data_IF_992607473005
#
_entry.id   IF_992607473005
#
_cell.length_a   1.000
_cell.length_b   1.000
_cell.length_c   1.000
_cell.angle_alpha   90.00
_cell.angle_beta   90.00
_cell.angle_gamma   90.00
#
_symmetry.space_group_name_H-M   'P 1'
#
loop_
_entity.id
_entity.type
_entity.pdbx_description
1 polymer ?
#
# COMPACT_ATOMS: atom_id res chain seq x y z
N UNK A 1 42.44 -21.68 -18.32
CA UNK A 1 41.22 -21.34 -18.64
C UNK A 1 40.53 -21.53 -17.41
N UNK A 2 40.70 -20.20 -16.68
CA UNK A 2 39.80 -20.47 -14.83
C UNK A 2 38.99 -19.09 -14.88
N UNK A 3 37.87 -18.50 -15.47
CA UNK A 3 37.35 -17.59 -15.76
C UNK A 3 35.92 -17.24 -15.36
N UNK A 4 35.03 -18.36 -16.36
CA UNK A 4 34.22 -18.42 -16.50
C UNK A 4 32.81 -18.68 -15.97
N UNK A 5 32.90 -19.70 -14.54
CA UNK A 5 32.18 -19.88 -13.28
C UNK A 5 32.28 -18.34 -12.44
N UNK A 6 32.67 -17.16 -12.67
CA UNK A 6 32.72 -15.95 -11.70
C UNK A 6 31.82 -15.18 -12.37
N UNK A 7 31.68 -15.14 -13.88
CA UNK A 7 30.76 -14.48 -14.71
C UNK A 7 29.70 -15.22 -14.30
N UNK A 8 29.23 -16.37 -14.63
CA UNK A 8 28.01 -17.06 -15.28
C UNK A 8 27.25 -16.92 -13.12
N UNK A 9 27.58 -16.59 -12.00
CA UNK A 9 27.49 -16.66 -11.25
C UNK A 9 27.11 -15.23 -10.94
N UNK A 10 27.45 -13.99 -11.38
CA UNK A 10 27.19 -13.00 -11.29
C UNK A 10 26.14 -12.39 -11.73
N UNK A 11 25.73 -12.76 -13.39
CA UNK A 11 25.05 -12.81 -13.96
C UNK A 11 23.53 -13.33 -13.29
N UNK A 12 23.71 -14.56 -12.95
CA UNK A 12 22.29 -15.13 -12.76
C UNK A 12 21.99 -14.23 -11.11
N UNK A 13 22.86 -13.58 -10.38
CA UNK A 13 22.89 -12.92 -9.44
C UNK A 13 21.53 -11.50 -9.45
N UNK A 14 22.63 -10.87 -10.86
CA UNK A 14 21.76 -9.95 -10.75
C UNK A 14 20.40 -10.21 -11.53
N UNK A 15 20.08 -11.49 -12.54
CA UNK A 15 18.80 -11.68 -13.23
C UNK A 15 17.89 -11.91 -11.66
N UNK A 16 18.38 -12.26 -10.56
CA UNK A 16 17.73 -12.78 -9.30
C UNK A 16 17.15 -11.46 -8.61
N UNK A 17 18.36 -10.80 -8.48
CA UNK A 17 17.62 -9.40 -8.09
C UNK A 17 16.84 -8.20 -8.41
N UNK A 18 17.07 -8.28 -10.21
CA UNK A 18 16.17 -7.72 -11.14
C UNK A 18 14.73 -8.59 -10.88
N UNK A 19 14.66 -9.79 -11.27
CA UNK A 19 13.38 -10.39 -11.31
C UNK A 19 13.04 -10.04 -9.22
N UNK A 20 13.69 -10.35 -8.32
CA UNK A 20 12.94 -9.76 -6.88
C UNK A 20 12.80 -8.31 -7.07
N UNK A 21 13.13 -7.61 -7.27
CA UNK A 21 12.84 -6.12 -7.35
C UNK A 21 11.71 -5.82 -8.30
N UNK A 22 11.27 -6.56 -9.36
CA UNK A 22 9.92 -6.48 -10.07
C UNK A 22 8.93 -6.49 -9.57
N UNK A 23 9.13 -8.11 -9.19
CA UNK A 23 8.59 -9.05 -8.23
C UNK A 23 7.53 -8.13 -6.77
N UNK A 24 8.75 -7.55 -6.40
CA UNK A 24 8.45 -6.28 -5.12
C UNK A 24 7.79 -5.24 -5.59
N UNK A 25 8.23 -4.42 -6.97
CA UNK A 25 7.40 -3.40 -7.04
C UNK A 25 5.74 -3.84 -7.71
N UNK A 26 5.81 -4.93 -8.50
CA UNK A 26 4.24 -5.53 -9.01
C UNK A 26 3.26 -5.62 -7.36
N UNK A 27 4.08 -6.01 -6.53
CA UNK A 27 3.12 -6.66 -5.45
C UNK A 27 2.95 -5.04 -5.07
N UNK A 28 3.43 -4.07 -4.64
CA UNK A 28 3.26 -2.79 -4.37
C UNK A 28 2.16 -2.43 -5.18
N UNK A 29 2.13 -2.51 -6.11
CA UNK A 29 1.67 -1.31 -6.93
C UNK A 29 0.05 -2.41 -7.46
N UNK A 30 0.22 -3.68 -6.99
CA UNK A 30 -1.28 -4.97 -6.85
C UNK A 30 -1.96 -3.88 -5.57
N UNK A 31 -1.17 -4.43 -4.83
CA UNK A 31 -1.66 -4.00 -3.66
C UNK A 31 -2.40 -2.66 -3.75
N UNK A 32 -1.02 -1.09 -4.20
CA UNK A 32 -2.18 0.24 -4.58
C UNK A 32 -3.26 -0.17 -5.13
N UNK A 33 -3.68 -0.85 -6.48
CA UNK A 33 -4.40 -1.11 -7.16
C UNK A 33 -5.95 -1.53 -6.34
N UNK A 34 -5.36 -2.53 -5.73
CA UNK A 34 -6.52 -3.42 -4.40
C UNK A 34 -7.26 -2.35 -3.80
N UNK A 35 -6.62 -1.40 -3.01
CA UNK A 35 -6.74 0.02 -2.27
C UNK A 35 -7.64 0.78 -2.84
N UNK A 36 -7.14 1.06 -4.15
CA UNK A 36 -8.00 2.10 -4.79
C UNK A 36 -9.65 1.51 -5.25
N UNK A 37 -9.59 -0.08 -5.38
CA UNK A 37 -10.53 -0.95 -5.34
C UNK A 37 -11.64 -0.82 -4.16
N UNK A 38 -11.08 -1.18 -2.89
CA UNK A 38 -12.17 -1.29 -2.13
C UNK A 38 -12.46 -0.07 -0.95
N UNK A 39 -11.79 0.90 -1.36
CA UNK A 39 -12.01 2.13 -0.30
C UNK A 39 -13.00 3.10 -1.21
N UNK A 40 -13.43 2.96 -2.16
CA UNK A 40 -13.76 4.31 -4.18
C UNK A 40 -13.88 5.69 -3.20
N UNK A 41 -13.62 6.44 -2.88
CA UNK A 41 -14.83 7.73 -2.80
C UNK A 41 -16.27 7.50 -3.40
N UNK A 42 -16.90 7.82 -2.45
CA UNK A 42 -18.32 7.70 -2.75
C UNK A 42 -19.06 9.15 -3.33
N UNK A 43 -19.33 9.04 -4.14
CA UNK A 43 -19.79 10.05 -5.13
C UNK A 43 -21.16 10.50 -4.19
N UNK A 44 -21.92 9.68 -3.48
CA UNK A 44 -22.82 10.31 -2.69
C UNK A 44 -22.73 11.26 -2.21
N UNK A 45 -21.55 10.90 -1.35
CA UNK A 45 -20.91 11.69 0.04
C UNK A 45 -20.19 13.30 -0.63
N UNK A 46 -19.37 12.97 -1.44
CA UNK A 46 -19.15 14.22 -2.64
C UNK A 46 -20.32 15.09 -2.87
N UNK A 47 -21.10 14.94 -3.40
CA UNK A 47 -22.55 15.37 -3.70
C UNK A 47 -23.04 16.20 -2.22
N UNK A 48 -23.24 14.79 -1.50
CA UNK A 48 -24.05 15.85 -0.50
C UNK A 48 -22.61 16.44 0.17
N UNK A 49 -21.55 17.03 0.51
CA UNK A 49 -20.90 17.77 0.53
C UNK A 49 -20.57 19.13 -0.27
N UNK A 50 -20.88 18.89 -1.04
CA UNK A 50 -21.02 20.24 -2.00
C UNK A 50 -22.24 20.69 -2.47
N UNK A 51 -23.48 19.93 -2.04
CA UNK A 51 -24.86 20.48 -2.07
C UNK A 51 -24.87 21.49 -0.95
N UNK A 52 -25.35 22.68 -1.72
CA UNK A 52 -25.68 24.22 -0.93
C UNK A 52 -26.44 23.66 0.46
N UNK A 53 -27.94 22.86 0.29
CA UNK A 53 -28.99 22.29 1.34
C UNK A 53 -28.47 21.51 2.22
N UNK A 54 -27.20 21.45 1.97
CA UNK A 54 -26.60 20.65 3.23
C UNK A 54 -25.63 21.00 4.13
N UNK A 55 -25.68 22.61 4.08
CA UNK A 55 -24.34 23.35 5.10
C UNK A 55 -24.76 23.24 6.05
N UNK A 56 -26.29 22.87 7.13
CA UNK A 56 -25.89 22.36 8.51
C UNK A 56 -25.17 21.19 8.91
N UNK A 57 -25.42 19.72 8.01
CA UNK A 57 -24.23 18.89 8.22
C UNK A 57 -22.88 19.11 7.93
N UNK A 58 -22.56 19.98 6.94
CA UNK A 58 -21.04 20.54 6.72
C UNK A 58 -20.54 21.08 8.27
N UNK A 59 -21.51 22.01 9.06
CA UNK A 59 -21.13 22.65 9.56
C UNK A 59 -21.11 21.99 11.27
N UNK A 60 -21.76 21.18 11.14
CA UNK A 60 -21.72 19.69 12.06
C UNK A 60 -20.72 19.36 12.62
N UNK A 61 -20.17 19.27 13.89
CA UNK A 61 -19.03 18.23 14.41
C UNK A 61 -18.85 17.20 14.24
N UNK A 62 -17.90 16.53 13.33
CA UNK A 62 -17.67 15.15 13.18
C UNK A 62 -17.65 14.11 14.39
N UNK A 63 -18.67 13.24 13.99
CA UNK A 63 -18.11 11.98 15.13
C UNK A 63 -19.14 12.33 16.42
N UNK A 64 -20.26 13.25 16.30
CA UNK A 64 -21.06 13.82 17.33
C UNK A 64 -22.61 13.57 17.40
N UNK A 65 -22.71 12.25 17.05
CA UNK A 65 -24.42 12.14 16.47
C UNK A 65 -25.23 12.33 17.88
N UNK A 66 -25.43 12.57 19.01
CA UNK A 66 -26.06 12.79 19.47
C UNK A 66 -26.23 14.24 19.64
N UNK A 67 -26.00 15.46 18.91
CA UNK A 67 -26.12 16.52 18.79
C UNK A 67 -26.67 17.03 17.26
N UNK A 68 -26.97 16.20 16.40
CA UNK A 68 -27.41 16.57 15.35
C UNK A 68 -28.49 15.97 14.67
N UNK A 69 -29.58 17.14 13.93
CA UNK A 69 -30.84 16.98 13.42
C UNK A 69 -30.36 15.99 12.26
N UNK A 70 -31.49 14.71 12.02
CA UNK A 70 -31.12 13.98 10.91
C UNK A 70 -31.85 14.89 9.71
N UNK A 71 -31.10 15.53 8.57
CA UNK A 71 -31.21 15.70 7.42
C UNK A 71 -32.39 15.12 6.43
N UNK A 72 -33.73 16.43 6.23
CA UNK A 72 -34.29 15.49 5.27
C UNK A 72 -34.49 15.46 3.96
N UNK A 73 -33.43 15.64 3.48
CA UNK A 73 -32.73 16.00 2.15
C UNK A 73 -32.16 14.21 2.43
N UNK A 74 -32.56 13.33 1.27
CA UNK A 74 -31.97 11.91 1.01
C UNK A 74 -30.41 12.68 0.12
N UNK A 75 -30.01 13.84 -0.67
CA UNK A 75 -28.51 14.01 -0.32
C UNK A 75 -27.38 14.63 0.64
N UNK A 76 -28.36 14.98 1.82
CA UNK A 76 -27.50 14.99 2.86
C UNK A 76 -27.34 14.16 3.59
N UNK A 77 -28.22 13.36 3.84
CA UNK A 77 -28.83 11.66 4.57
C UNK A 77 -27.10 11.02 4.38
N UNK A 78 -26.54 10.56 3.30
CA UNK A 78 -25.19 9.89 3.26
C UNK A 78 -24.19 10.84 3.46
N UNK A 79 -23.76 12.00 3.25
CA UNK A 79 -23.15 12.93 4.36
C UNK A 79 -22.83 13.24 5.59
N UNK A 80 -24.33 13.10 5.99
CA UNK A 80 -24.87 13.03 7.63
C UNK A 80 -24.23 11.72 8.42
N UNK A 81 -24.49 10.82 7.61
CA UNK A 81 -24.01 8.96 8.20
C UNK A 81 -22.79 9.14 7.79
N UNK A 82 -21.81 10.04 7.07
CA UNK A 82 -20.35 9.96 7.10
C UNK A 82 -20.19 10.73 8.41
N UNK A 83 -20.29 11.88 8.68
CA UNK A 83 -19.99 12.97 9.17
C UNK A 83 -20.26 12.13 10.91
N UNK A 84 -21.20 11.66 11.05
CA UNK A 84 -21.22 11.03 12.73
C UNK A 84 -20.59 9.63 12.82
N UNK A 85 -20.43 9.04 12.04
CA UNK A 85 -19.65 8.03 11.52
C UNK A 85 -17.95 7.82 12.33
N UNK A 86 -17.55 8.82 11.54
CA UNK A 86 -16.05 9.33 11.97
C UNK A 86 -15.67 10.18 12.97
N UNK A 87 -14.53 10.25 13.20
CA UNK A 87 -14.40 11.42 14.67
C UNK A 87 -13.59 12.90 13.93
N UNK A 88 -13.36 12.29 12.63
CA UNK A 88 -12.27 13.49 11.77
C UNK A 88 -12.86 13.47 10.39
N UNK A 89 -14.12 13.13 10.24
CA UNK A 89 -14.62 13.33 9.07
C UNK A 89 -14.65 14.35 8.47
N UNK A 90 -13.78 14.71 6.90
CA UNK A 90 -14.10 15.82 5.91
C UNK A 90 -15.45 16.04 5.94
N UNK A 91 -15.73 17.69 5.96
CA UNK A 91 -16.27 18.25 5.90
C UNK A 91 -16.48 18.81 3.84
N UNK A 92 -15.58 18.97 3.48
CA UNK A 92 -15.40 19.72 1.94
C UNK A 92 -14.65 17.84 1.13
N UNK A 93 -14.84 18.41 -0.65
CA UNK A 93 -14.91 17.37 -1.32
C UNK A 93 -13.23 16.83 -1.45
N UNK A 94 -12.76 17.81 -1.26
CA UNK A 94 -10.67 18.04 -1.56
C UNK A 94 -10.43 17.18 0.06
N UNK A 95 -10.96 17.85 0.85
CA UNK A 95 -9.94 17.38 2.06
C UNK A 95 -11.20 15.60 2.52
N UNK A 96 -11.89 15.42 1.71
CA UNK A 96 -12.46 13.86 1.88
C UNK A 96 -11.41 12.84 0.85
N UNK A 97 -11.28 13.75 -0.44
CA UNK A 97 -10.28 13.05 -0.83
C UNK A 97 -8.93 12.41 -0.47
N UNK A 98 -8.36 13.92 -0.23
CA UNK A 98 -7.04 13.60 0.88
C UNK A 98 -7.07 12.50 1.92
N UNK A 99 -8.07 12.29 2.75
CA UNK A 99 -8.40 11.62 3.63
C UNK A 99 -8.41 9.98 3.38
N UNK A 100 -9.26 10.19 2.22
CA UNK A 100 -9.02 8.58 1.52
C UNK A 100 -7.64 8.14 1.16
N UNK A 101 -7.00 9.09 0.70
CA UNK A 101 -5.70 8.44 0.24
C UNK A 101 -4.77 8.34 0.87
N UNK A 102 -5.01 9.31 2.27
CA UNK A 102 -4.40 9.41 3.31
C UNK A 102 -4.50 7.60 3.72
N UNK A 103 -5.50 7.20 4.46
CA UNK A 103 -5.81 6.33 4.99
C UNK A 103 -5.39 5.23 4.38
N UNK A 104 -5.89 5.23 2.62
CA UNK A 104 -5.15 4.17 1.95
C UNK A 104 -3.37 4.15 2.05
N UNK A 105 -2.74 5.49 2.35
CA UNK A 105 -1.65 5.29 2.36
C UNK A 105 -0.74 5.02 3.76
N UNK A 106 -1.47 4.85 4.76
CA UNK A 106 -1.50 4.49 6.13
C UNK A 106 -1.57 3.16 5.83
N UNK A 107 -2.42 2.57 5.56
CA UNK A 107 -2.62 1.11 5.15
C UNK A 107 -1.29 0.44 4.51
N UNK A 108 -1.06 1.17 3.73
CA UNK A 108 0.23 0.78 2.45
C UNK A 108 1.74 0.72 3.39
N UNK A 109 2.05 1.56 4.36
CA UNK A 109 2.70 1.49 5.06
C UNK A 109 2.89 0.40 5.89
N UNK A 110 1.90 0.39 6.36
CA UNK A 110 1.92 -1.14 6.93
C UNK A 110 2.41 -2.63 6.46
N UNK A 111 2.32 -2.76 4.76
CA UNK A 111 2.35 -3.62 4.31
C UNK A 111 3.64 -3.97 3.16
N UNK A 112 4.44 -2.56 3.25
CA UNK A 112 5.60 -2.26 2.43
C UNK A 112 6.86 -2.88 3.23
N UNK A 113 7.17 -2.84 4.57
CA UNK A 113 7.69 -3.32 5.29
C UNK A 113 7.91 -4.82 5.09
N UNK A 114 7.56 -5.68 5.37
CA UNK A 114 7.00 -6.61 5.31
C UNK A 114 7.59 -7.56 3.68
N UNK A 115 6.88 -6.61 2.76
CA UNK A 115 7.41 -7.21 1.52
C UNK A 115 9.22 -6.69 1.23
N UNK A 116 9.35 -6.11 1.98
CA UNK A 116 10.83 -5.64 1.66
C UNK A 116 11.84 -6.69 2.75
N UNK A 117 11.28 -7.26 4.02
CA UNK A 117 11.84 -7.60 4.69
C UNK A 117 11.78 -9.42 3.71
N UNK A 118 10.35 -9.54 3.12
CA UNK A 118 10.90 -10.93 2.41
C UNK A 118 11.50 -10.61 1.13
N UNK A 119 11.56 -9.53 0.49
CA UNK A 119 12.89 -9.24 -0.56
C UNK A 119 14.23 -9.68 -0.01
N UNK A 120 14.48 -9.29 1.10
CA UNK A 120 16.23 -9.11 2.04
C UNK A 120 15.98 -10.87 1.94
N UNK A 121 15.17 -11.37 2.51
CA UNK A 121 15.24 -12.74 2.95
C UNK A 121 15.37 -13.94 1.95
N UNK A 122 15.09 -13.34 1.01
CA UNK A 122 15.40 -14.20 -0.95
C UNK A 122 16.26 -14.13 -1.00
N UNK A 123 17.35 -12.88 -1.04
CA UNK A 123 18.50 -12.54 -1.67
C UNK A 123 19.24 -12.88 -0.46
N UNK A 124 19.16 -12.76 0.58
CA UNK A 124 19.93 -13.22 1.61
C UNK A 124 20.43 -14.95 1.51
N UNK A 125 19.10 -15.81 1.52
CA UNK A 125 19.32 -17.33 1.11
C UNK A 125 20.14 -17.39 -0.32
N UNK A 126 19.94 -16.87 -1.15
CA UNK A 126 20.59 -17.03 -2.87
C UNK A 126 22.63 -16.61 -2.81
N UNK A 127 22.16 -15.27 -2.37
CA UNK A 127 23.58 -15.02 -1.60
C UNK A 127 24.42 -16.15 -0.81
N UNK A 128 24.03 -17.04 0.51
CA UNK A 128 24.19 -17.91 1.35
C UNK A 128 24.26 -19.03 0.46
N UNK A 129 23.58 -19.97 -0.44
CA UNK A 129 23.79 -20.90 -0.84
C UNK A 129 25.22 -20.76 -2.18
N UNK A 130 25.07 -19.18 -3.21
CA UNK A 130 26.44 -19.35 -3.50
C UNK A 130 27.73 -19.39 -3.30
N UNK A 131 27.59 -18.56 -2.16
CA UNK A 131 28.85 -19.17 -1.36
C UNK A 131 29.25 -20.15 -0.52
N UNK A 132 28.47 -20.86 -0.27
CA UNK A 132 28.38 -22.16 0.06
C UNK A 132 29.03 -23.30 -0.69
N UNK A 133 27.87 -23.11 -2.36
CA UNK A 133 28.86 -23.62 -3.44
C UNK A 133 30.19 -23.59 -3.90
N UNK A 134 30.40 -22.17 -3.98
CA UNK A 134 31.48 -21.90 -4.13
C UNK A 134 32.41 -22.34 -3.69
N UNK A 135 32.49 -22.44 -1.89
CA UNK A 135 33.07 -22.68 -0.87
C UNK A 135 33.68 -24.38 -0.96
N UNK A 136 32.45 -24.93 -1.33
CA UNK A 136 32.77 -26.66 -1.57
C UNK A 136 33.02 -26.70 -3.11
N UNK A 137 32.87 -26.57 -3.87
CA UNK A 137 33.74 -26.44 -5.43
C UNK A 137 35.20 -26.36 -5.03
N UNK A 138 35.68 -24.93 -4.39
CA UNK A 138 36.92 -24.64 -4.09
C UNK A 138 37.79 -25.97 -3.28
N UNK A 139 37.20 -26.44 -1.96
CA UNK A 139 37.73 -27.42 -1.19
C UNK A 139 37.87 -28.40 -1.81
N UNK A 140 36.97 -29.19 -3.33
CA UNK A 140 36.58 -30.35 -3.87
C UNK A 140 38.07 -30.58 -5.18
N UNK A 141 38.63 -29.14 -5.06
CA UNK A 141 39.55 -28.83 -6.14
C UNK A 141 41.09 -28.70 -5.34
N UNK A 142 41.24 -28.94 -4.11
CA UNK A 142 42.19 -28.72 -3.26
C UNK A 142 42.48 -30.29 -2.65
N UNK A 143 41.70 -31.11 -2.52
CA UNK A 143 41.32 -32.42 -2.45
C UNK A 143 41.95 -33.43 -3.53
N UNK A 144 41.80 -32.85 -5.07
CA UNK A 144 42.23 -33.78 -5.87
C UNK A 144 43.15 -33.77 -6.56
#
# INVERSE_FOLDING_TARGET
MHSTGGRLGYRLLKKLLVATALSALLAIAMTWAGSIYDNPADASIMVGMAAPECAEVRDMTAGSPGLAAQPQSEVCQTFFVYRISAPDAANDPDSYRASIVQHRTDEFSQVVPYAWLLCFTVVGIAMTLMYVFRAGLRWHRRSA
#
